data_IF_542023170071
#
_entry.id   IF_542023170071
#
_cell.length_a   1.000
_cell.length_b   1.000
_cell.length_c   1.000
_cell.angle_alpha   90.00
_cell.angle_beta   90.00
_cell.angle_gamma   90.00
#
_symmetry.space_group_name_H-M   'P 1'
#
loop_
_entity.id
_entity.type
_entity.pdbx_description
1 polymer ?
#
# COMPACT_ATOMS: atom_id res chain seq x y z
N UNK A 1 -25.29 8.09 -13.17
CA UNK A 1 -25.43 8.75 -12.00
C UNK A 1 -24.30 9.81 -12.01
N UNK A 2 -23.58 9.62 -11.97
CA UNK A 2 -22.53 10.78 -11.77
C UNK A 2 -22.82 11.90 -12.99
N UNK A 3 -23.52 12.40 -13.95
CA UNK A 3 -24.15 13.06 -14.67
C UNK A 3 -25.43 13.92 -13.68
N UNK A 4 -26.25 13.37 -12.95
CA UNK A 4 -27.02 13.80 -12.61
C UNK A 4 -26.79 14.18 -10.87
N UNK A 5 -25.55 13.96 -10.27
CA UNK A 5 -25.10 14.31 -9.19
C UNK A 5 -24.88 15.82 -8.65
N UNK A 6 -24.64 16.69 -9.83
CA UNK A 6 -24.53 18.40 -9.54
C UNK A 6 -26.39 18.57 -8.99
N UNK A 7 -27.27 18.13 -10.07
CA UNK A 7 -29.02 18.29 -9.76
C UNK A 7 -28.89 17.65 -8.84
N UNK A 8 -29.05 16.52 -8.13
CA UNK A 8 -29.50 16.14 -7.09
C UNK A 8 -29.19 16.86 -5.95
N UNK A 9 -27.64 16.85 -5.84
CA UNK A 9 -27.45 18.00 -4.44
C UNK A 9 -27.98 19.32 -4.32
N UNK A 10 -27.56 20.03 -5.69
CA UNK A 10 -28.48 21.08 -5.66
C UNK A 10 -30.12 21.08 -5.46
N UNK A 11 -30.68 20.32 -5.86
CA UNK A 11 -32.33 20.17 -5.70
C UNK A 11 -32.30 19.88 -4.37
N UNK A 12 -31.45 19.34 -3.10
CA UNK A 12 -31.60 18.96 -1.84
C UNK A 12 -31.26 20.30 -1.63
N UNK A 13 -29.44 20.48 -1.11
CA UNK A 13 -29.46 22.13 -0.77
C UNK A 13 -30.88 22.87 -0.92
N UNK A 14 -31.25 23.58 -1.98
CA UNK A 14 -32.25 24.35 -2.20
C UNK A 14 -33.29 24.32 -1.31
N UNK A 15 -33.83 22.58 -1.32
CA UNK A 15 -35.58 22.19 -0.18
C UNK A 15 -35.28 22.36 0.76
N UNK A 16 -33.99 22.02 1.53
CA UNK A 16 -33.72 22.31 2.68
C UNK A 16 -33.53 23.63 3.22
N UNK A 17 -32.82 24.81 1.87
CA UNK A 17 -33.63 25.71 2.64
C UNK A 17 -34.57 26.52 2.58
N UNK A 18 -34.81 26.21 1.75
CA UNK A 18 -36.69 26.42 1.13
C UNK A 18 -37.52 26.28 3.09
N UNK A 19 -37.14 24.68 3.11
CA UNK A 19 -37.94 24.33 4.60
C UNK A 19 -37.62 24.80 5.67
N UNK A 20 -36.01 25.14 5.88
CA UNK A 20 -36.30 26.18 7.09
C UNK A 20 -35.93 27.10 7.10
N UNK A 21 -36.02 27.92 5.98
CA UNK A 21 -36.28 29.33 5.84
C UNK A 21 -35.15 29.91 6.48
N UNK A 22 -33.27 29.11 6.01
CA UNK A 22 -32.52 29.41 6.79
C UNK A 22 -31.66 30.28 5.63
N UNK A 23 -32.29 30.70 4.44
CA UNK A 23 -31.16 32.00 3.49
C UNK A 23 -32.23 31.94 2.29
N UNK A 24 -31.90 33.51 2.08
CA UNK A 24 -32.74 34.02 0.86
C UNK A 24 -32.29 33.55 -0.41
N UNK A 25 -33.77 32.61 -0.46
CA UNK A 25 -33.55 31.99 -2.12
C UNK A 25 -33.66 32.78 -3.31
N UNK A 26 -32.80 33.85 -3.09
CA UNK A 26 -32.82 35.22 -4.62
C UNK A 26 -32.07 34.43 -5.80
N UNK A 27 -32.46 34.87 -7.09
CA UNK A 27 -31.25 34.42 -8.15
C UNK A 27 -29.57 34.57 -8.38
N UNK A 28 -29.24 35.67 -7.33
CA UNK A 28 -27.88 35.36 -7.05
C UNK A 28 -27.75 34.73 -5.72
N UNK A 29 -27.99 34.54 -5.28
CA UNK A 29 -27.67 33.16 -4.14
C UNK A 29 -27.60 31.63 -5.21
N UNK A 30 -28.40 31.76 -5.57
CA UNK A 30 -28.97 30.23 -6.23
C UNK A 30 -27.91 30.27 -7.56
N UNK A 31 -27.60 30.74 -8.47
CA UNK A 31 -26.64 30.86 -9.27
C UNK A 31 -25.24 30.73 -8.78
N UNK A 32 -24.75 31.65 -7.21
CA UNK A 32 -23.37 31.19 -6.80
C UNK A 32 -23.50 29.92 -6.33
N UNK A 33 -24.39 29.55 -5.46
CA UNK A 33 -24.43 28.00 -5.40
C UNK A 33 -24.36 27.49 -6.36
N UNK A 34 -24.80 27.24 -7.76
CA UNK A 34 -24.90 26.43 -8.75
C UNK A 34 -23.11 26.32 -8.98
N UNK A 35 -22.87 27.56 -9.53
CA UNK A 35 -21.55 28.11 -9.48
C UNK A 35 -20.40 27.51 -8.54
N UNK A 36 -20.49 26.98 -7.40
CA UNK A 36 -19.60 26.52 -6.75
C UNK A 36 -20.15 24.83 -6.60
N UNK A 37 -20.93 25.09 -7.02
CA UNK A 37 -21.27 23.06 -6.37
C UNK A 37 -20.76 22.89 -8.13
N UNK A 38 -20.26 23.16 -8.91
CA UNK A 38 -20.04 23.00 -10.57
C UNK A 38 -18.63 22.73 -10.06
N UNK A 39 -17.92 23.60 -9.72
CA UNK A 39 -16.44 24.37 -9.32
C UNK A 39 -15.89 23.00 -8.43
N UNK A 40 -16.66 22.56 -7.29
CA UNK A 40 -16.33 21.43 -6.21
C UNK A 40 -16.80 20.51 -7.04
N UNK A 41 -17.57 19.81 -8.18
CA UNK A 41 -17.90 18.50 -8.61
C UNK A 41 -15.91 17.64 -9.20
N UNK A 42 -15.58 18.24 -9.70
CA UNK A 42 -14.62 18.06 -10.49
C UNK A 42 -13.65 17.25 -9.04
N UNK A 43 -13.35 18.01 -8.08
CA UNK A 43 -12.18 17.49 -6.98
C UNK A 43 -13.04 16.00 -6.26
N UNK A 44 -13.98 16.14 -6.07
CA UNK A 44 -15.20 15.36 -5.45
C UNK A 44 -14.78 13.49 -6.47
N UNK A 45 -14.71 14.02 -7.59
CA UNK A 45 -14.71 13.03 -8.65
C UNK A 45 -13.42 12.22 -8.83
N UNK A 46 -12.35 12.88 -8.36
CA UNK A 46 -10.83 12.58 -8.12
C UNK A 46 -10.80 11.56 -6.56
N UNK A 47 -11.65 12.29 -5.93
CA UNK A 47 -11.00 11.44 -4.60
C UNK A 47 -11.36 9.85 -4.11
N UNK A 48 -12.14 9.49 -4.59
CA UNK A 48 -12.34 7.70 -4.86
C UNK A 48 -10.92 7.19 -5.83
N UNK A 49 -10.42 7.97 -6.74
CA UNK A 49 -9.20 7.38 -7.42
C UNK A 49 -8.16 7.96 -6.40
N UNK A 50 -8.12 8.63 -6.06
CA UNK A 50 -6.94 8.76 -4.51
C UNK A 50 -6.81 7.97 -3.70
N UNK A 51 -7.92 7.57 -2.88
CA UNK A 51 -8.35 6.87 -1.90
C UNK A 51 -7.53 5.30 -2.77
N UNK A 52 -8.46 4.75 -3.79
CA UNK A 52 -7.50 3.64 -4.48
C UNK A 52 -6.39 3.71 -4.28
N UNK A 53 -5.41 4.82 -5.00
CA UNK A 53 -4.31 5.04 -5.26
C UNK A 53 -3.80 4.90 -3.71
N UNK A 54 -4.00 5.44 -2.87
CA UNK A 54 -3.55 5.24 -1.63
C UNK A 54 -3.39 3.63 -0.96
N UNK A 55 -4.74 2.84 -0.85
CA UNK A 55 -4.95 2.15 -0.83
C UNK A 55 -3.34 0.83 -1.15
N UNK A 56 -3.57 1.06 -2.20
CA UNK A 56 -2.79 0.10 -3.55
C UNK A 56 -0.81 0.48 -2.83
N UNK A 57 -0.36 1.70 -2.65
CA UNK A 57 0.64 2.29 -2.31
C UNK A 57 0.75 1.35 -0.80
N UNK A 58 -0.08 1.75 -0.09
CA UNK A 58 0.09 0.31 1.42
C UNK A 58 0.15 -0.59 1.28
N UNK A 59 -0.24 -1.06 0.54
CA UNK A 59 -0.18 -2.87 0.08
C UNK A 59 1.29 -3.07 -0.64
N UNK A 60 1.16 -1.90 -1.63
CA UNK A 60 2.99 -2.27 -2.19
C UNK A 60 3.85 -2.22 -1.33
N UNK A 61 3.94 -0.68 -0.32
CA UNK A 61 4.74 -0.63 0.47
C UNK A 61 5.19 -1.72 1.80
N UNK A 62 4.10 -2.37 2.07
CA UNK A 62 4.04 -3.62 2.73
C UNK A 62 4.60 -4.70 2.15
N UNK A 63 4.41 -5.05 1.18
CA UNK A 63 5.46 -6.12 0.51
C UNK A 63 6.55 -5.50 0.27
N UNK A 64 7.01 -4.44 0.20
CA UNK A 64 8.43 -4.11 0.28
C UNK A 64 9.07 -4.25 1.86
N UNK A 65 8.12 -3.70 2.61
CA UNK A 65 9.02 -3.38 3.90
C UNK A 65 9.11 -4.97 4.26
N UNK A 66 8.27 -6.23 3.80
CA UNK A 66 8.88 -7.43 4.54
C UNK A 66 9.58 -7.89 3.46
N UNK A 67 10.09 -7.53 2.43
CA UNK A 67 10.96 -7.65 1.83
C UNK A 67 12.17 -7.35 2.15
N UNK A 68 12.52 -6.29 2.95
CA UNK A 68 13.62 -5.75 3.36
C UNK A 68 13.70 -5.87 4.64
N UNK A 69 12.93 -6.57 5.15
CA UNK A 69 13.20 -7.03 6.91
C UNK A 69 13.30 -8.55 6.22
N UNK A 70 13.24 -9.24 5.38
CA UNK A 70 13.44 -10.81 5.13
C UNK A 70 14.73 -11.12 6.16
N UNK A 71 14.88 -12.56 6.08
CA UNK A 71 16.28 -12.87 6.85
C UNK A 71 17.46 -12.99 5.56
N UNK A 72 17.71 -12.48 5.74
CA UNK A 72 19.71 -12.70 4.58
C UNK A 72 20.31 -13.76 5.20
N UNK A 73 21.33 -14.49 4.02
CA UNK A 73 21.78 -15.81 4.58
C UNK A 73 22.87 -15.41 5.24
N UNK A 74 23.23 -16.01 6.01
CA UNK A 74 24.06 -15.53 7.67
C UNK A 74 25.66 -16.57 6.65
N UNK A 75 26.50 -15.20 6.13
CA UNK A 75 27.31 -15.68 5.68
C UNK A 75 28.72 -16.03 6.44
N UNK A 76 28.40 -15.17 7.86
CA UNK A 76 29.44 -15.69 8.95
C UNK A 76 29.67 -16.85 9.64
N UNK A 77 29.03 -18.16 9.58
CA UNK A 77 28.97 -19.38 9.39
C UNK A 77 30.13 -19.84 8.81
N UNK A 78 30.68 -19.84 7.54
CA UNK A 78 31.81 -19.80 6.47
C UNK A 78 32.76 -19.54 7.05
N UNK A 79 33.60 -19.86 7.77
CA UNK A 79 35.13 -19.50 7.78
C UNK A 79 36.06 -19.50 6.07
N UNK A 80 35.94 -18.34 5.92
CA UNK A 80 36.98 -18.46 4.45
C UNK A 80 38.33 -18.10 5.04
N UNK A 81 39.25 -19.19 5.61
CA UNK A 81 40.45 -18.71 4.95
C UNK A 81 41.39 -18.37 3.46
N UNK A 82 42.15 -17.15 3.82
CA UNK A 82 42.71 -16.72 2.77
C UNK A 82 43.69 -18.10 2.06
N UNK A 83 43.98 -17.89 0.91
CA UNK A 83 44.70 -19.21 -0.37
C UNK A 83 45.87 -19.51 0.82
N UNK A 84 46.17 -20.27 1.47
CA UNK A 84 47.30 -21.21 2.44
C UNK A 84 46.97 -22.37 1.94
N UNK A 85 48.25 -22.63 1.42
CA UNK A 85 48.81 -23.21 0.68
C UNK A 85 48.17 -24.89 1.44
N UNK A 86 47.31 -25.10 2.08
CA UNK A 86 47.00 -26.44 2.44
C UNK A 86 46.15 -27.25 1.28
N UNK A 87 46.96 -28.58 1.36
CA UNK A 87 46.44 -30.00 0.44
C UNK A 87 44.60 -30.04 0.67
N UNK A 88 43.88 -29.54 1.48
CA UNK A 88 42.63 -29.35 1.28
C UNK A 88 41.98 -28.05 1.23
N UNK A 89 40.88 -27.99 -0.01
CA UNK A 89 40.49 -26.64 -0.73
C UNK A 89 39.09 -26.34 0.32
N UNK A 90 38.32 -27.52 0.66
CA UNK A 90 37.11 -27.51 1.34
C UNK A 90 37.48 -28.92 2.16
N UNK A 91 36.87 -27.97 3.46
CA UNK A 91 36.32 -29.09 4.63
C UNK A 91 35.33 -28.97 5.19
N UNK A 92 34.42 -29.95 5.84
CA UNK A 92 33.58 -29.89 5.75
C UNK A 92 32.76 -30.81 7.51
N UNK A 93 32.70 -30.12 8.34
CA UNK A 93 33.09 -30.83 9.58
C UNK A 93 31.37 -31.06 10.21
N UNK A 94 30.73 -32.42 10.13
CA UNK A 94 29.49 -32.80 10.74
C UNK A 94 27.91 -31.77 10.48
N UNK A 95 28.33 -31.13 8.76
CA UNK A 95 27.30 -30.34 8.39
C UNK A 95 25.89 -30.97 8.00
N UNK A 96 25.26 -30.17 8.78
CA UNK A 96 23.66 -30.52 8.65
C UNK A 96 23.19 -29.18 7.57
N UNK A 97 22.29 -29.40 6.60
CA UNK A 97 21.69 -28.15 6.03
C UNK A 97 20.09 -28.61 5.64
N UNK A 98 19.48 -27.43 5.61
CA UNK A 98 18.12 -27.54 4.91
C UNK A 98 17.67 -26.71 4.47
N UNK A 99 16.93 -26.67 3.87
CA UNK A 99 16.11 -25.35 2.32
C UNK A 99 14.80 -24.67 3.30
N UNK A 100 14.79 -25.37 4.46
CA UNK A 100 14.06 -24.55 5.00
C UNK A 100 13.89 -24.70 6.77
N UNK A 101 14.23 -23.21 6.89
CA UNK A 101 14.85 -22.88 8.31
C UNK A 101 13.77 -23.57 9.21
N UNK A 102 12.19 -23.37 9.09
CA UNK A 102 11.28 -23.98 9.88
C UNK A 102 11.07 -25.74 9.74
N UNK A 103 12.19 -26.45 9.06
CA UNK A 103 12.04 -27.74 8.89
C UNK A 103 12.90 -28.46 10.74
N UNK A 104 11.64 -29.21 11.41
CA UNK A 104 13.34 -29.75 11.90
C UNK A 104 13.79 -31.18 11.71
N UNK A 105 14.02 -31.49 10.25
CA UNK A 105 14.94 -32.97 9.86
C UNK A 105 15.21 -31.66 8.68
N UNK A 106 16.86 -32.09 8.94
CA UNK A 106 17.40 -31.29 8.13
C UNK A 106 17.37 -32.32 6.83
N UNK A 107 17.58 -31.62 5.50
CA UNK A 107 17.64 -32.62 4.20
C UNK A 107 19.15 -32.97 4.11
N UNK A 108 20.34 -33.25 4.50
CA UNK A 108 21.73 -33.39 4.91
C UNK A 108 21.63 -33.23 6.07
N UNK A 109 22.25 -34.70 6.81
CA UNK A 109 22.51 -34.76 7.39
C UNK A 109 24.06 -35.72 8.03
N UNK A 110 24.82 -34.97 9.14
CA UNK A 110 26.22 -35.46 9.30
C UNK A 110 27.09 -35.81 8.37
N UNK A 111 27.22 -34.58 7.15
CA UNK A 111 28.24 -34.71 5.67
C UNK A 111 29.52 -34.16 6.47
N UNK A 112 31.04 -34.77 6.17
CA UNK A 112 31.95 -34.81 6.35
C UNK A 112 32.68 -34.92 5.01
#
# INVERSE_FOLDING_TARGET
>A
LYWMSPTIVSSVIFVGCALWKSAPLNASTIFTVLATLRVMSEPVRIIPEAIAAVIQVSVSFDRLNNFLLDDELKIDEIERSGLEKSGTAVDIQAGNFSWDPETKIPTLQNIN
#
